data_IF_170121478138
#
_entry.id   IF_170121478138
#
_cell.length_a   1.000
_cell.length_b   1.000
_cell.length_c   1.000
_cell.angle_alpha   90.00
_cell.angle_beta   90.00
_cell.angle_gamma   90.00
#
_symmetry.space_group_name_H-M   'P 1'
#
loop_
_entity.id
_entity.type
_entity.pdbx_description
1 polymer ?
#
# COMPACT_ATOMS: atom_id res chain seq x y z
N UNK A 1 -2.59 -25.13 18.27
CA UNK A 1 -1.96 -23.31 18.64
C UNK A 1 -2.02 -23.05 16.49
N UNK A 2 -2.94 -22.35 16.63
CA UNK A 2 -3.55 -21.98 15.04
C UNK A 2 -2.30 -21.46 14.41
N UNK A 3 -2.16 -21.90 13.30
CA UNK A 3 -1.04 -21.19 12.57
C UNK A 3 -1.80 -19.44 12.24
N UNK A 4 -0.84 -18.66 12.29
CA UNK A 4 -1.11 -17.27 12.21
C UNK A 4 -0.48 -17.24 10.44
N UNK A 5 -1.67 -17.40 9.49
CA UNK A 5 -1.54 -17.06 8.12
C UNK A 5 -0.68 -16.39 8.13
N UNK A 6 0.78 -16.48 7.59
CA UNK A 6 1.44 -15.95 7.36
C UNK A 6 1.01 -14.73 6.27
N UNK A 7 1.21 -13.86 6.65
CA UNK A 7 0.45 -12.69 5.37
C UNK A 7 1.85 -12.31 5.05
N UNK A 8 2.58 -13.24 4.27
CA UNK A 8 4.10 -12.63 3.62
C UNK A 8 4.05 -12.40 2.20
N UNK A 9 3.29 -13.01 1.70
CA UNK A 9 2.98 -12.32 0.18
C UNK A 9 2.09 -11.17 0.24
N UNK A 10 1.11 -11.10 0.74
CA UNK A 10 0.58 -10.23 0.91
C UNK A 10 0.66 -8.41 1.25
N UNK A 11 1.62 -8.54 2.23
CA UNK A 11 2.31 -7.28 3.12
C UNK A 11 2.26 -5.91 2.30
N UNK A 12 2.57 -6.43 1.09
CA UNK A 12 3.20 -5.31 0.02
C UNK A 12 1.96 -4.08 -0.23
N UNK A 13 0.81 -5.01 -0.23
CA UNK A 13 -0.58 -4.04 -0.65
C UNK A 13 -1.04 -3.75 0.95
N UNK A 14 -1.28 -4.38 1.86
CA UNK A 14 -1.91 -4.60 3.49
C UNK A 14 -1.58 -3.21 3.74
N UNK A 15 -2.42 -2.52 4.24
CA UNK A 15 -2.60 -1.08 5.01
C UNK A 15 -2.18 -1.24 6.31
N UNK A 16 -1.69 -0.28 6.52
CA UNK A 16 -1.00 -0.04 7.95
C UNK A 16 -1.38 -0.32 9.39
N UNK A 17 -2.66 0.26 9.32
CA UNK A 17 -3.33 0.02 10.16
C UNK A 17 -3.60 -1.68 10.40
N UNK A 18 -3.85 -2.36 9.07
CA UNK A 18 -4.41 -4.08 9.13
C UNK A 18 -3.31 -4.66 9.77
N UNK A 19 -1.88 -3.51 9.38
CA UNK A 19 -0.38 -4.51 9.69
C UNK A 19 -0.51 -4.48 11.39
N UNK A 20 -0.96 -3.39 12.01
CA UNK A 20 -1.16 -3.37 13.58
C UNK A 20 -1.84 -4.05 14.01
N UNK A 21 -2.62 -4.61 13.41
CA UNK A 21 -3.91 -5.78 13.46
C UNK A 21 -5.01 -5.54 14.07
N UNK A 22 -5.46 -4.28 13.23
CA UNK A 22 -6.71 -3.70 12.98
C UNK A 22 -7.85 -4.56 11.90
N UNK A 23 -8.90 -4.48 12.00
CA UNK A 23 -10.02 -5.16 11.26
C UNK A 23 -10.01 -4.28 9.51
N UNK A 24 -9.91 -5.23 8.47
CA UNK A 24 -9.84 -4.35 7.61
C UNK A 24 -11.50 -4.07 6.92
N UNK A 25 -11.19 -2.60 6.53
CA UNK A 25 -11.90 -1.47 6.14
C UNK A 25 -12.06 -1.15 4.67
N UNK A 26 -13.04 0.04 4.78
CA UNK A 26 -12.79 0.35 2.86
C UNK A 26 -12.01 1.11 2.88
N UNK A 27 -11.73 1.78 4.23
CA UNK A 27 -10.15 2.86 4.16
C UNK A 27 -9.08 1.61 3.74
N UNK A 28 -9.10 0.47 4.02
CA UNK A 28 -8.07 -0.65 3.90
C UNK A 28 -8.06 -0.88 2.50
N UNK A 29 -9.37 -0.90 1.88
CA UNK A 29 -9.38 -1.80 0.61
C UNK A 29 -8.99 -0.27 -0.65
N UNK A 30 -9.19 0.77 -0.03
CA UNK A 30 -8.55 2.32 -0.90
C UNK A 30 -7.11 2.31 -1.11
N UNK A 31 -6.05 1.66 0.43
CA UNK A 31 -4.43 1.51 0.49
C UNK A 31 -4.29 0.45 -0.60
N UNK A 32 -5.34 -0.87 -0.45
CA UNK A 32 -4.73 -2.01 -1.20
C UNK A 32 -4.76 -1.43 -2.87
N UNK A 33 -6.04 -0.74 -2.99
CA UNK A 33 -6.04 -0.58 -4.29
C UNK A 33 -4.98 0.61 -4.98
N UNK A 34 -4.74 1.85 -4.36
CA UNK A 34 -3.38 2.57 -4.47
C UNK A 34 -2.21 1.52 -4.80
N UNK A 35 -2.28 0.67 -4.25
CA UNK A 35 -1.00 -0.53 -4.10
C UNK A 35 -1.02 -0.82 -5.72
N UNK A 36 -2.43 -1.86 -5.79
CA UNK A 36 -2.56 -2.35 -6.87
C UNK A 36 -2.07 -1.21 -8.10
N UNK A 37 -2.72 0.07 -7.83
CA UNK A 37 -2.48 1.22 -9.08
C UNK A 37 -1.19 1.39 -9.73
N UNK A 38 -0.24 0.79 -8.48
CA UNK A 38 1.03 1.26 -8.60
C UNK A 38 1.46 0.39 -9.32
N UNK A 39 1.26 -0.85 -8.64
CA UNK A 39 1.67 -2.28 -9.41
C UNK A 39 1.57 -2.39 -11.07
N UNK A 40 0.03 -1.99 -11.31
CA UNK A 40 -0.37 -2.29 -13.09
C UNK A 40 0.52 -1.15 -13.68
N UNK A 41 0.99 0.18 -13.28
CA UNK A 41 1.71 0.93 -13.78
C UNK A 41 3.07 0.77 -14.12
N UNK A 42 3.70 0.32 -12.97
CA UNK A 42 5.26 -0.21 -12.85
C UNK A 42 5.66 -1.55 -13.36
N UNK A 43 4.44 -2.40 -13.67
CA UNK A 43 4.90 -3.80 -13.65
C UNK A 43 5.25 -4.69 -12.82
N UNK A 44 5.86 -4.39 -11.57
CA UNK A 44 6.26 -4.71 -10.32
C UNK A 44 5.91 -4.84 -9.25
N UNK A 45 6.12 -5.92 -8.40
CA UNK A 45 5.12 -5.72 -7.03
C UNK A 45 5.53 -3.95 -6.39
N UNK A 46 4.72 -3.64 -5.17
CA UNK A 46 5.00 -2.37 -4.51
C UNK A 46 6.37 -2.93 -4.09
N UNK A 47 6.91 -1.88 -3.54
CA UNK A 47 8.44 -2.01 -2.69
C UNK A 47 9.51 -3.04 -3.61
N UNK A 48 9.42 -2.90 -4.71
CA UNK A 48 10.39 -4.14 -5.50
C UNK A 48 11.84 -4.25 -5.04
N UNK A 49 12.19 -3.23 -4.93
CA UNK A 49 13.36 -2.78 -4.67
C UNK A 49 13.90 -3.38 -2.99
N UNK A 50 12.46 -3.73 -1.71
CA UNK A 50 13.06 -4.26 -0.72
C UNK A 50 13.11 -5.56 0.01
N UNK A 51 14.12 -6.65 -0.16
CA UNK A 51 13.55 -7.80 -0.18
C UNK A 51 13.04 -8.29 0.95
N UNK A 52 13.05 -7.81 2.61
CA UNK A 52 12.39 -8.39 3.24
C UNK A 52 11.11 -7.90 3.68
N UNK A 53 10.08 -8.48 4.21
CA UNK A 53 8.70 -8.43 4.57
C UNK A 53 8.63 -7.02 5.71
N UNK A 54 9.71 -7.47 6.27
CA UNK A 54 9.63 -6.51 7.72
C UNK A 54 9.99 -5.26 7.87
N UNK A 55 10.93 -5.11 6.26
CA UNK A 55 11.80 -3.84 6.17
C UNK A 55 10.71 -3.17 5.18
N UNK A 56 9.60 -3.76 4.50
CA UNK A 56 8.30 -3.62 3.82
C UNK A 56 7.16 -2.91 4.75
N UNK A 57 7.33 -3.52 6.00
CA UNK A 57 6.38 -3.20 7.41
C UNK A 57 6.83 -1.78 7.60
N UNK A 58 7.99 -2.32 8.34
CA UNK A 58 8.68 -0.74 8.54
C UNK A 58 8.18 0.68 7.96
N UNK A 59 8.92 0.02 6.57
CA UNK A 59 8.42 1.68 5.62
C UNK A 59 6.87 1.95 5.84
N UNK A 60 6.44 1.28 5.51
CA UNK A 60 4.69 1.21 5.32
C UNK A 60 3.76 2.12 7.14
N UNK A 61 4.37 1.65 7.96
CA UNK A 61 4.41 2.03 9.26
C UNK A 61 5.08 3.48 9.77
N UNK A 62 6.29 4.38 9.09
CA UNK A 62 6.85 5.36 8.85
C UNK A 62 5.66 6.27 7.46
N UNK A 63 5.18 5.71 7.07
CA UNK A 63 4.26 6.90 5.84
C UNK A 63 5.18 6.56 4.90
N UNK A 64 5.73 5.49 4.27
CA UNK A 64 6.85 5.57 3.11
C UNK A 64 6.43 4.69 2.09
N UNK A 65 6.14 5.47 0.97
CA UNK A 65 5.51 5.02 0.18
C UNK A 65 6.82 4.26 -1.15
N UNK A 66 6.29 3.56 -2.07
CA UNK A 66 7.58 2.59 -3.19
C UNK A 66 7.95 4.13 -3.79
N UNK A 67 9.23 3.15 -4.31
CA UNK A 67 9.96 4.14 -4.90
C UNK A 67 9.10 4.81 -6.45
N UNK A 68 9.19 5.88 -6.36
CA UNK A 68 8.18 6.57 -7.50
C UNK A 68 9.16 6.32 -9.12
N UNK A 69 8.82 5.57 -10.30
CA UNK A 69 9.03 5.36 -11.31
C UNK A 69 8.33 6.49 -12.18
N UNK A 70 9.40 7.95 -12.52
CA UNK A 70 8.41 9.01 -13.21
C UNK A 70 7.85 8.47 -14.65
N UNK A 71 8.99 7.90 -15.42
CA UNK A 71 8.53 7.08 -16.73
C UNK A 71 7.19 6.39 -16.78
N UNK A 72 7.15 5.69 -15.59
CA UNK A 72 5.64 5.03 -15.91
C UNK A 72 4.69 5.58 -15.18
N UNK A 73 4.58 6.52 -13.97
CA UNK A 73 4.00 7.20 -12.77
C UNK A 73 3.56 8.20 -13.34
N UNK A 74 2.88 9.20 -13.40
CA UNK A 74 2.59 10.84 -14.28
C UNK A 74 2.36 11.25 -12.80
N UNK A 75 1.95 12.51 -12.78
CA UNK A 75 1.95 13.25 -11.62
C UNK A 75 0.46 12.98 -11.04
N UNK A 76 -0.27 12.90 -11.72
CA UNK A 76 -2.32 12.60 -11.53
C UNK A 76 -1.92 11.41 -10.95
N UNK A 77 -1.43 10.43 -11.66
CA UNK A 77 -1.61 8.89 -11.13
C UNK A 77 -0.59 8.55 -9.83
N UNK A 78 0.37 9.47 -9.40
CA UNK A 78 0.96 9.67 -8.37
C UNK A 78 0.28 10.24 -7.43
N UNK A 79 -0.48 11.15 -7.27
CA UNK A 79 -1.13 12.15 -6.54
C UNK A 79 -1.79 11.37 -5.93
N UNK A 80 -3.00 10.20 -7.04
CA UNK A 80 -3.91 9.72 -6.64
C UNK A 80 -3.10 8.18 -5.29
N UNK A 81 -2.04 7.61 -6.33
CA UNK A 81 -1.60 7.04 -5.34
C UNK A 81 -1.19 7.26 -3.85
N UNK A 82 -0.31 8.52 -3.57
CA UNK A 82 -0.33 9.51 -2.38
C UNK A 82 -1.42 9.48 -1.42
N UNK A 83 -2.71 9.81 -2.23
CA UNK A 83 -3.69 10.06 -1.69
C UNK A 83 -4.38 8.62 -0.75
N UNK A 84 -4.59 7.85 -1.63
CA UNK A 84 -4.97 6.40 -0.77
C UNK A 84 -4.02 6.03 -0.21
N UNK A 85 -2.36 6.15 -0.01
CA UNK A 85 -1.93 5.42 0.75
C UNK A 85 -1.35 6.39 2.07
N UNK A 86 -2.24 7.18 2.07
CA UNK A 86 -1.95 8.06 3.10
C UNK A 86 -1.60 7.17 4.40
N UNK A 87 -1.01 7.92 5.63
CA UNK A 87 -0.72 7.16 7.18
C UNK A 87 -2.53 7.55 8.05
N UNK A 88 -3.12 8.30 7.94
CA UNK A 88 -4.43 8.24 8.43
C UNK A 88 -5.44 8.09 7.48
N UNK A 89 -5.87 6.87 7.81
CA UNK A 89 -6.98 5.93 6.98
C UNK A 89 -8.08 6.62 6.59
N UNK A 90 -8.38 8.23 7.69
CA UNK A 90 -9.55 9.02 7.34
C UNK A 90 -9.42 10.26 6.15
N UNK A 91 -7.76 10.54 5.79
CA UNK A 91 -7.63 11.30 4.54
C UNK A 91 -7.25 10.18 3.35
N UNK A 92 -7.82 9.05 3.21
CA UNK A 92 -8.32 8.77 2.02
C UNK A 92 -9.16 8.74 1.24
N UNK A 93 -9.33 9.47 -0.23
CA UNK A 93 -10.53 9.28 -1.08
C UNK A 93 -11.12 7.94 -0.51
N UNK A 94 -12.28 7.85 -0.68
CA UNK A 94 -13.44 6.93 -1.08
C UNK A 94 -13.34 6.38 -2.27
N UNK A 95 -13.71 5.25 -2.43
CA UNK A 95 -13.41 4.31 -3.95
C UNK A 95 -14.40 4.90 -4.89
N UNK A 96 -15.50 5.98 -4.38
CA UNK A 96 -16.04 6.44 -5.66
C UNK A 96 -15.06 7.51 -5.93
N UNK A 97 -13.68 8.19 -5.11
CA UNK A 97 -13.12 8.98 -5.33
C UNK A 97 -11.96 8.87 -6.69
N UNK A 98 -11.46 7.64 -6.29
CA UNK A 98 -10.38 6.84 -7.03
C UNK A 98 -10.84 6.35 -8.43
#
# INVERSE_FOLDING_TARGET
>A
MGNGSEITGAVRWLAPECIQGKLPSSASDVYAFGMTIYEALVGKTPYFHISKSNEVTACKLAGELPLREPEKINDEAWDLIQRSCDLDPLEHPTMEDV
#
